data_IF_418752997853
#
_entry.id   IF_418752997853
#
_cell.length_a   1.000
_cell.length_b   1.000
_cell.length_c   1.000
_cell.angle_alpha   90.00
_cell.angle_beta   90.00
_cell.angle_gamma   90.00
#
_symmetry.space_group_name_H-M   'P 1'
#
loop_
_entity.id
_entity.type
_entity.pdbx_description
1 polymer ?
#
# COMPACT_ATOMS: atom_id res chain seq x y z
N UNK A 1 28.47 6.58 -20.84
CA UNK A 1 28.06 5.31 -21.31
C UNK A 1 28.56 4.19 -19.88
N UNK A 2 29.12 4.44 -18.61
CA UNK A 2 28.87 3.42 -17.63
C UNK A 2 27.43 3.37 -16.88
N UNK A 3 27.50 4.59 -17.02
CA UNK A 3 26.35 5.10 -16.38
C UNK A 3 24.90 4.75 -16.81
N UNK A 4 24.82 4.46 -17.77
CA UNK A 4 23.50 4.26 -18.59
C UNK A 4 23.73 2.61 -18.24
N UNK A 5 24.70 1.75 -18.40
CA UNK A 5 24.30 0.23 -18.25
C UNK A 5 24.14 -0.03 -16.54
N UNK A 6 24.68 1.18 -14.89
CA UNK A 6 24.58 0.72 -13.98
C UNK A 6 23.15 1.23 -14.05
N UNK A 7 22.21 2.19 -14.36
CA UNK A 7 20.70 2.39 -14.31
C UNK A 7 20.16 1.60 -15.06
N UNK A 8 20.25 0.22 -16.21
CA UNK A 8 19.68 -0.79 -16.98
C UNK A 8 19.77 -1.52 -15.68
N UNK A 9 20.87 -2.17 -14.85
CA UNK A 9 20.87 -2.86 -14.31
C UNK A 9 20.19 -2.93 -12.80
N UNK A 10 20.45 -1.44 -12.26
CA UNK A 10 20.29 -1.51 -11.30
C UNK A 10 18.58 -0.81 -11.00
N UNK A 11 18.22 -0.44 -12.02
CA UNK A 11 16.86 0.37 -11.99
C UNK A 11 17.49 1.80 -11.81
N UNK A 12 16.32 2.80 -12.30
CA UNK A 12 16.20 4.53 -12.13
C UNK A 12 15.94 4.54 -10.80
N UNK A 13 16.07 5.65 -9.98
CA UNK A 13 15.29 5.89 -8.64
C UNK A 13 14.29 6.02 -8.88
N UNK A 14 13.54 6.28 -9.70
CA UNK A 14 11.87 6.30 -9.87
C UNK A 14 11.44 5.08 -9.94
N UNK A 15 12.15 3.95 -10.73
CA UNK A 15 11.62 2.73 -10.77
C UNK A 15 11.80 1.74 -9.11
N UNK A 16 12.85 2.61 -8.92
CA UNK A 16 13.35 2.00 -6.97
C UNK A 16 11.63 1.87 -6.36
N UNK A 17 11.60 3.68 -6.38
CA UNK A 17 10.07 3.90 -5.94
C UNK A 17 9.39 3.38 -6.38
N UNK A 18 8.61 3.35 -7.34
CA UNK A 18 7.59 2.62 -8.07
C UNK A 18 7.62 0.97 -7.97
N UNK A 19 8.39 0.46 -7.41
CA UNK A 19 8.63 -0.99 -7.00
C UNK A 19 8.33 -1.08 -5.75
N UNK A 20 8.66 -0.11 -4.54
CA UNK A 20 8.48 -0.15 -2.93
C UNK A 20 6.56 0.29 -3.44
N UNK A 21 6.36 0.57 -4.26
CA UNK A 21 4.67 1.35 -4.35
C UNK A 21 3.97 0.24 -4.52
N UNK A 22 4.16 -0.35 -5.85
CA UNK A 22 3.89 -1.40 -6.22
C UNK A 22 3.74 -2.53 -4.58
N UNK A 23 4.87 -2.54 -3.89
CA UNK A 23 4.84 -3.44 -3.06
C UNK A 23 3.38 -3.22 -1.81
N UNK A 24 3.52 -1.75 -1.87
CA UNK A 24 2.25 -1.35 -0.99
C UNK A 24 0.75 -1.40 -1.72
N UNK A 25 0.74 -1.42 -3.11
CA UNK A 25 -0.33 -1.64 -3.88
C UNK A 25 -0.89 -3.34 -3.82
N UNK A 26 -0.40 -4.22 -4.12
CA UNK A 26 0.10 -5.25 -3.70
C UNK A 26 -1.39 -5.70 -2.28
N UNK A 27 -0.32 -5.04 -1.10
CA UNK A 27 -1.09 -5.25 -0.12
C UNK A 27 -1.89 -5.02 0.27
N UNK A 28 -2.43 -3.88 -0.13
CA UNK A 28 -3.89 -2.65 -0.58
C UNK A 28 -4.98 -3.53 -1.09
N UNK A 29 -4.71 -4.36 -2.14
CA UNK A 29 -5.06 -5.01 -3.30
C UNK A 29 -5.94 -6.16 -2.71
N UNK A 30 -5.14 -6.93 -1.53
CA UNK A 30 -4.77 -7.76 -0.77
C UNK A 30 -6.34 -7.96 0.56
N UNK A 31 -6.44 -6.53 0.88
CA UNK A 31 -7.74 -6.80 1.54
C UNK A 31 -8.96 -6.06 1.15
N UNK A 32 -9.12 -5.92 -0.18
CA UNK A 32 -10.08 -5.42 -1.17
C UNK A 32 -11.54 -6.17 -1.06
N UNK A 33 -10.82 -8.25 -0.91
CA UNK A 33 -12.22 -9.16 -0.77
C UNK A 33 -12.79 -8.93 0.73
N UNK A 34 -11.80 -8.07 1.80
CA UNK A 34 -13.09 -8.52 2.92
C UNK A 34 -13.59 -7.05 3.32
N UNK A 35 -13.27 -5.86 2.29
CA UNK A 35 -13.28 -4.71 2.76
C UNK A 35 -15.11 -4.67 1.51
N UNK A 36 -15.24 -5.46 0.49
CA UNK A 36 -16.13 -5.50 -0.41
C UNK A 36 -16.82 -5.96 0.40
N UNK A 37 -17.02 -6.81 0.97
CA UNK A 37 -18.19 -7.83 1.77
C UNK A 37 -18.80 -7.17 2.89
N UNK A 38 -18.23 -6.01 3.25
CA UNK A 38 -18.89 -4.75 4.16
C UNK A 38 -20.14 -4.56 3.75
N UNK A 39 -21.57 -4.32 4.37
CA UNK A 39 -22.25 -2.89 4.23
C UNK A 39 -21.94 -1.77 4.11
N UNK A 40 -22.57 -0.53 4.13
CA UNK A 40 -22.56 0.35 4.37
C UNK A 40 -22.16 0.87 5.90
N UNK A 41 -23.04 0.36 6.48
CA UNK A 41 -22.96 0.71 8.09
C UNK A 41 -21.72 -0.09 9.00
N UNK A 42 -21.55 -1.35 8.03
CA UNK A 42 -20.35 -1.64 8.69
C UNK A 42 -18.89 -1.21 8.08
N UNK A 43 -18.82 -0.71 7.13
CA UNK A 43 -17.95 0.47 6.66
C UNK A 43 -17.65 2.13 6.96
N UNK A 44 -19.06 1.81 6.99
CA UNK A 44 -18.92 3.61 8.34
C UNK A 44 -18.24 3.29 9.89
N UNK A 45 -18.62 1.57 10.28
CA UNK A 45 -18.26 1.67 11.67
C UNK A 45 -16.40 1.15 11.32
N UNK A 46 -15.85 0.90 10.26
CA UNK A 46 -14.69 1.29 10.01
C UNK A 46 -13.84 1.83 10.83
N UNK A 47 -14.49 3.46 10.71
CA UNK A 47 -13.79 4.93 11.07
C UNK A 47 -13.74 4.84 12.80
N UNK A 48 -14.33 4.80 13.58
CA UNK A 48 -13.92 4.37 15.09
C UNK A 48 -12.92 3.32 15.14
N UNK A 49 -13.06 2.24 14.54
CA UNK A 49 -12.41 1.16 15.07
C UNK A 49 -11.05 1.56 14.50
N UNK A 50 -10.55 2.10 13.55
CA UNK A 50 -8.89 3.09 13.07
C UNK A 50 -9.25 4.02 13.96
N UNK A 51 -9.35 4.61 14.71
CA UNK A 51 -9.49 5.81 15.66
C UNK A 51 -9.01 4.87 16.81
N UNK A 52 -9.85 4.14 16.96
CA UNK A 52 -9.39 3.25 18.30
C UNK A 52 -8.06 2.41 18.66
N UNK A 53 -7.45 2.29 17.20
CA UNK A 53 -6.02 1.28 16.75
C UNK A 53 -5.63 2.32 17.29
N UNK A 54 -5.57 3.75 16.24
CA UNK A 54 -4.24 4.91 16.75
C UNK A 54 -4.47 5.26 18.11
N UNK A 55 -5.31 5.34 18.96
CA UNK A 55 -5.50 5.91 20.48
C UNK A 55 -4.99 4.80 21.38
N UNK A 56 -4.89 3.20 20.83
CA UNK A 56 -4.17 2.17 21.31
C UNK A 56 -2.32 2.02 21.07
N UNK A 57 -1.97 2.73 20.12
CA UNK A 57 -0.74 2.68 20.03
C UNK A 57 -0.52 1.98 18.85
N UNK A 58 -1.34 1.87 17.74
CA UNK A 58 -0.91 1.10 16.24
C UNK A 58 -0.24 1.79 15.52
#
# INVERSE_FOLDING_TARGET
>A
MINSLLTRVFGSRNERQLRQLNRIVAKINALEPEIQKLSDDQLKAKTPEFRERIAAGE
#
